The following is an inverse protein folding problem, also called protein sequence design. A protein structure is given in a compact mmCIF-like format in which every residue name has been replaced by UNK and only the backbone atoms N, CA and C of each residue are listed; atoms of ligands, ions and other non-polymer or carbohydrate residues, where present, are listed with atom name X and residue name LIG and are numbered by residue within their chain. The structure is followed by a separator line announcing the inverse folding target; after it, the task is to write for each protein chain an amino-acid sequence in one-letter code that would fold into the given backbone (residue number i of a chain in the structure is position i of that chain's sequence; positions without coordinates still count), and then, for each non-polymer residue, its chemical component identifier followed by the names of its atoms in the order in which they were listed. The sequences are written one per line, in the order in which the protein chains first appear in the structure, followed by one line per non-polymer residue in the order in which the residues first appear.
data_IF_250304959380
#
_entry.id   IF_250304959380
#
_cell.length_a   1.000
_cell.length_b   1.000
_cell.length_c   1.000
_cell.angle_alpha   90.00
_cell.angle_beta   90.00
_cell.angle_gamma   90.00
#
_symmetry.space_group_name_H-M   'P 1'
#
loop_
_entity.id
_entity.type
_entity.pdbx_description
1 polymer ?
#
# COMPACT_ATOMS: atom_id res chain seq x y z
N UNK A 1 3.13 20.18 22.71
CA UNK A 1 4.14 20.23 21.80
C UNK A 1 4.54 20.96 20.10
N UNK A 2 5.41 21.89 20.73
CA UNK A 2 5.95 22.92 19.30
C UNK A 2 6.11 22.00 18.35
N UNK A 3 5.52 21.34 17.16
CA UNK A 3 5.87 20.80 16.63
C UNK A 3 6.62 21.34 15.05
N UNK A 4 7.80 21.16 15.59
CA UNK A 4 8.81 21.75 14.12
C UNK A 4 8.39 20.81 12.70
N UNK A 5 8.24 21.56 11.38
CA UNK A 5 8.10 21.11 10.26
C UNK A 5 9.40 19.59 9.79
N UNK A 6 10.06 19.69 10.98
CA UNK A 6 11.40 19.29 11.24
C UNK A 6 11.69 18.17 11.74
N UNK A 7 10.40 17.75 12.22
CA UNK A 7 10.24 16.58 13.76
C UNK A 7 10.33 14.64 13.22
N UNK A 8 10.60 14.06 14.17
CA UNK A 8 11.41 13.13 13.64
C UNK A 8 10.29 11.70 13.10
N UNK A 9 8.90 12.44 14.37
CA UNK A 9 7.57 11.51 13.93
C UNK A 9 6.83 11.81 12.12
N UNK A 10 6.98 13.07 11.52
CA UNK A 10 6.92 13.52 10.15
C UNK A 10 7.54 12.64 9.08
N UNK A 11 8.89 12.50 9.27
CA UNK A 11 9.68 11.96 8.48
C UNK A 11 9.55 10.33 8.51
N UNK A 12 9.25 9.89 9.94
CA UNK A 12 8.48 8.50 9.38
C UNK A 12 6.97 7.75 8.99
N UNK A 13 6.09 9.22 9.21
CA UNK A 13 4.97 9.03 8.47
C UNK A 13 5.36 9.29 6.62
N UNK A 14 6.23 10.27 6.75
CA UNK A 14 6.70 10.59 4.86
C UNK A 14 7.33 9.27 4.75
N UNK A 15 8.40 8.37 5.10
CA UNK A 15 8.70 7.51 4.76
C UNK A 15 7.81 6.13 4.38
N UNK A 16 6.59 6.15 5.55
CA UNK A 16 6.03 5.10 5.69
C UNK A 16 4.88 5.33 4.30
N UNK A 17 4.14 6.63 4.28
CA UNK A 17 3.61 7.30 2.65
C UNK A 17 3.83 6.92 1.44
N UNK A 18 5.31 6.99 1.41
CA UNK A 18 5.88 6.84 -0.04
C UNK A 18 6.30 5.23 -0.35
N UNK A 19 6.70 4.59 1.18
CA UNK A 19 6.75 3.08 0.59
C UNK A 19 5.48 2.04 0.29
N UNK A 20 3.85 2.86 1.23
CA UNK A 20 3.02 2.30 1.06
C UNK A 20 2.34 2.89 -0.70
N UNK A 21 2.88 3.72 -1.22
CA UNK A 21 2.33 4.09 -2.27
C UNK A 21 2.77 3.45 -3.10
N UNK A 22 4.21 3.21 -3.54
CA UNK A 22 5.04 2.70 -3.78
C UNK A 22 4.64 1.59 -4.01
N UNK A 23 4.72 0.38 -2.93
CA UNK A 23 3.82 -0.62 -3.40
C UNK A 23 2.60 -0.69 -3.72
N UNK A 24 1.84 -0.20 -3.65
CA UNK A 24 0.28 -0.06 -4.62
C UNK A 24 0.71 0.30 -6.11
N UNK A 25 1.21 1.30 -5.97
CA UNK A 25 1.56 1.83 -7.59
C UNK A 25 2.12 0.68 -8.23
N UNK A 26 3.02 -0.34 -7.98
CA UNK A 26 3.72 -1.60 -8.62
C UNK A 26 2.83 -2.41 -8.79
N UNK A 27 1.93 -2.93 -7.92
CA UNK A 27 0.65 -3.97 -7.94
C UNK A 27 -0.29 -3.47 -8.90
N UNK A 28 -0.75 -1.95 -8.56
CA UNK A 28 -2.09 -1.75 -9.63
C UNK A 28 -1.32 -1.77 -10.85
N UNK A 29 -0.01 -1.54 -10.94
CA UNK A 29 0.66 -1.36 -13.01
C UNK A 29 0.63 -3.09 -13.46
N UNK A 30 1.09 -3.72 -12.39
CA UNK A 30 1.78 -5.22 -12.63
C UNK A 30 0.41 -6.13 -13.01
N UNK A 31 -0.77 -5.98 -11.98
CA UNK A 31 -1.63 -6.95 -12.24
C UNK A 31 -2.43 -6.93 -13.01
N UNK A 32 -3.27 -5.81 -13.75
CA UNK A 32 -3.64 -5.61 -15.06
C UNK A 32 -3.04 -5.98 -16.12
N UNK A 33 -1.45 -5.86 -16.20
CA UNK A 33 -0.69 -6.29 -16.96
C UNK A 33 -0.63 -8.06 -16.94
N UNK A 34 -0.50 -8.86 -15.87
CA UNK A 34 -0.39 -10.30 -15.43
C UNK A 34 -2.05 -10.77 -15.74
N UNK A 35 -3.09 -10.24 -15.66
CA UNK A 35 -4.33 -10.42 -16.52
C UNK A 35 -4.28 -10.51 -17.78
N UNK A 36 -3.80 -9.73 -18.43
CA UNK A 36 -4.51 -9.54 -19.86
C UNK A 36 -3.18 -9.97 -20.64
N UNK A 37 -1.83 -10.25 -20.07
CA UNK A 37 -0.88 -10.41 -20.59
C UNK A 37 -0.64 -11.81 -20.80
N UNK A 38 -0.67 -12.74 -19.49
CA UNK A 38 -0.53 -14.13 -18.99
C UNK A 38 -1.55 -14.90 -18.86
N UNK A 39 -2.57 -14.17 -18.45
CA UNK A 39 -3.64 -15.03 -18.26
C UNK A 39 -4.72 -15.27 -19.19
N UNK A 40 -4.45 -14.18 -20.49
CA UNK A 40 -5.52 -13.77 -21.76
C UNK A 40 -7.04 -13.44 -20.95
N UNK A 41 -7.02 -12.81 -20.18
CA UNK A 41 -8.63 -12.75 -19.72
C UNK A 41 -9.00 -11.61 -20.55
N UNK A 42 -10.19 -11.27 -21.43
CA UNK A 42 -10.94 -10.08 -21.64
C UNK A 42 -11.06 -8.97 -20.90
N UNK A 43 -10.60 -7.64 -21.49
CA UNK A 43 -10.96 -6.63 -20.53
C UNK A 43 -12.10 -6.45 -19.74
N UNK A 44 -13.08 -6.70 -19.93
CA UNK A 44 -14.59 -6.54 -18.97
C UNK A 44 -14.30 -7.27 -17.65
N UNK A 45 -13.60 -9.23 -18.05
CA UNK A 45 -13.51 -9.66 -17.07
C UNK A 45 -12.46 -9.67 -16.53
N UNK A 46 -11.39 -8.55 -16.47
CA UNK A 46 -10.21 -7.85 -16.03
C UNK A 46 -10.49 -6.74 -14.89
N UNK A 47 -11.71 -6.14 -15.42
CA UNK A 47 -12.65 -4.81 -14.70
C UNK A 47 -12.91 -5.15 -13.48
N UNK A 48 -13.58 -6.50 -13.72
CA UNK A 48 -14.41 -7.28 -12.70
C UNK A 48 -13.33 -7.85 -11.01
N UNK A 49 -12.24 -8.63 -11.54
CA UNK A 49 -11.40 -8.75 -11.02
C UNK A 49 -10.42 -7.74 -10.65
N UNK A 50 -9.95 -6.66 -11.14
CA UNK A 50 -9.17 -5.61 -10.44
C UNK A 50 -10.23 -4.45 -9.59
N UNK A 51 -11.37 -4.89 -9.58
CA UNK A 51 -12.44 -4.65 -8.57
C UNK A 51 -12.51 -4.90 -7.32
N UNK A 52 -12.14 -6.47 -7.34
CA UNK A 52 -12.58 -7.10 -6.06
C UNK A 52 -10.84 -6.89 -4.90
N UNK A 53 -9.75 -6.70 -5.09
CA UNK A 53 -8.25 -5.70 -4.29
C UNK A 53 -9.24 -4.05 -3.84
N UNK A 54 -9.75 -3.70 -4.44
CA UNK A 54 -10.17 -2.09 -4.00
C UNK A 54 -10.97 -2.59 -3.31
N UNK A 55 -12.32 -3.24 -3.41
CA UNK A 55 -13.46 -3.71 -2.31
C UNK A 55 -12.73 -4.11 -0.81
N UNK A 56 -12.07 -5.27 -1.11
CA UNK A 56 -11.13 -5.57 -0.07
C UNK A 56 -10.57 -5.14 1.08
N UNK A 57 -9.74 -3.55 0.24
CA UNK A 57 -8.96 -2.73 0.88
C UNK A 57 -9.79 -1.54 1.54
N UNK A 58 -11.03 -1.29 0.75
CA UNK A 58 -12.40 -0.82 1.94
C UNK A 58 -12.97 -1.51 2.90
N UNK A 59 -12.90 -2.62 2.94
CA UNK A 59 -13.38 -3.44 4.17
C UNK A 59 -12.03 -3.70 4.84
N UNK A 60 -10.93 -3.63 4.64
CA UNK A 60 -9.95 -3.85 5.60
C UNK A 60 -10.25 -2.39 6.36
N UNK A 61 -9.89 -1.02 5.81
CA UNK A 61 -10.06 0.23 6.30
C UNK A 61 -11.45 0.79 7.19
N UNK A 62 -12.56 0.26 6.87
CA UNK A 62 -13.80 -0.07 7.67
C UNK A 62 -13.51 -0.66 9.02
N UNK A 63 -13.10 -2.16 8.86
CA UNK A 63 -12.64 -2.60 10.15
C UNK A 63 -11.58 -2.26 11.17
N UNK A 64 -10.52 -1.83 10.14
CA UNK A 64 -9.62 -1.00 11.04
C UNK A 64 -9.69 0.03 12.23
N UNK A 65 -10.69 0.74 11.08
CA UNK A 65 -10.87 2.24 11.88
C UNK A 65 -12.09 2.26 13.27
N UNK A 66 -13.04 1.07 12.77
CA UNK A 66 -13.76 0.63 14.07
C UNK A 66 -13.08 0.09 15.19
N UNK A 67 -12.12 -0.81 14.78
CA UNK A 67 -11.33 -1.52 16.04
C UNK A 67 -10.72 -0.49 16.29
N UNK A 68 -9.92 0.40 15.95
CA UNK A 68 -8.97 1.45 15.84
C UNK A 68 -9.72 2.36 17.28
N UNK A 69 -11.17 2.95 17.07
CA UNK A 69 -11.85 3.56 17.61
C UNK A 69 -12.55 2.87 19.12
N UNK A 70 -12.65 1.30 18.65
CA UNK A 70 -12.53 0.93 20.18
C UNK A 70 -11.93 1.21 21.06
N UNK A 71 -10.17 0.21 20.28
CA UNK A 71 -9.15 0.93 21.29
C UNK A 71 -9.07 1.78 21.58
N UNK A 72 -8.83 3.08 20.93
CA UNK A 72 -8.72 4.78 21.76
C UNK A 72 -9.93 5.04 22.86
N UNK A 73 -10.93 4.68 22.28
CA UNK A 73 -11.95 4.45 23.48
C UNK A 73 -11.84 3.93 24.87
N UNK A 74 -11.57 2.76 24.40
CA UNK A 74 -10.64 1.66 26.07
C UNK A 74 -10.08 2.40 27.05
N UNK A 75 -9.46 3.59 26.32
CA UNK A 75 -8.64 4.06 27.20
C UNK A 75 -7.01 3.36 27.69
N UNK A 76 -7.25 1.94 26.93
CA UNK A 76 -5.99 1.18 28.08
C UNK A 76 -4.63 1.63 26.32
N UNK A 77 -5.10 2.30 25.79
CA UNK A 77 -3.31 2.16 24.74
C UNK A 77 -3.92 4.31 24.13
N UNK A 78 -2.40 4.37 24.06
CA UNK A 78 -2.36 5.89 23.60
C UNK A 78 -2.59 5.75 22.01
N UNK A 79 -3.94 6.97 21.64
CA UNK A 79 -3.63 7.29 20.12
C UNK A 79 -2.15 6.78 19.55
N UNK A 80 -1.39 7.35 19.46
CA UNK A 80 0.05 7.39 18.99
C UNK A 80 0.45 5.65 18.72
N UNK A 81 0.14 4.86 20.21
CA UNK A 81 0.44 3.77 20.19
C UNK A 81 -0.42 3.13 18.87
N UNK A 82 -1.82 2.80 19.03
CA UNK A 82 -2.64 2.04 17.97
C UNK A 82 -2.03 2.76 17.06
N UNK A 83 -2.12 4.04 16.50
CA UNK A 83 -1.71 4.57 14.90
C UNK A 83 -0.41 3.54 14.54
N UNK A 84 0.25 3.60 15.26
CA UNK A 84 1.96 3.07 15.31
C UNK A 84 1.37 1.30 14.80
N UNK A 85 0.48 0.41 15.37
CA UNK A 85 0.94 -0.98 15.36
C UNK A 85 -0.34 -0.89 14.43
N UNK A 86 -1.50 -0.07 13.85
CA UNK A 86 -2.04 -0.43 12.43
C UNK A 86 -1.17 -0.03 11.33
N UNK A 87 -0.50 0.92 11.28
CA UNK A 87 0.51 1.25 10.29
C UNK A 87 1.56 0.07 10.34
N UNK A 88 1.64 -0.58 11.56
CA UNK A 88 3.11 -1.79 11.84
C UNK A 88 2.36 -3.01 10.81
N UNK A 89 1.07 -3.04 11.24
CA UNK A 89 0.16 -4.32 10.33
C UNK A 89 -0.02 -4.14 8.66
N UNK A 90 -0.06 -2.94 8.60
CA UNK A 90 -0.22 -2.47 7.21
C UNK A 90 1.03 -2.97 6.52
N UNK A 91 2.44 -2.28 7.07
CA UNK A 91 3.32 -2.85 6.11
C UNK A 91 3.65 -3.92 6.05
N UNK A 92 4.18 -4.34 7.09
CA UNK A 92 4.36 -5.91 7.68
C UNK A 92 3.87 -6.99 7.19
N UNK A 93 2.77 -6.65 7.28
CA UNK A 93 1.56 -7.44 6.19
C UNK A 93 1.64 -7.53 5.04
N UNK A 94 1.18 -6.35 4.69
CA UNK A 94 1.82 -6.28 2.86
C UNK A 94 3.26 -6.42 2.57
N UNK A 95 4.22 -6.35 3.14
CA UNK A 95 5.32 -6.86 2.94
C UNK A 95 5.59 -8.49 2.91
N UNK A 96 4.98 -9.15 3.68
CA UNK A 96 4.96 -10.51 3.87
C UNK A 96 3.66 -11.03 2.73
N UNK A 97 2.75 -10.74 2.35
CA UNK A 97 1.87 -10.84 1.28
C UNK A 97 2.77 -10.78 0.03
N UNK A 98 3.42 -10.05 -0.18
CA UNK A 98 4.84 -9.60 -1.52
C UNK A 98 5.52 -10.83 -1.75
N UNK A 99 6.18 -11.20 -0.47
CA UNK A 99 7.56 -11.74 -0.99
C UNK A 99 6.42 -13.29 -0.99
N UNK A 100 5.15 -13.45 -0.52
CA UNK A 100 4.50 -15.05 -0.68
C UNK A 100 4.21 -14.97 -2.54
N UNK A 101 4.09 -13.53 -2.76
CA UNK A 101 3.74 -13.59 -4.58
C UNK A 101 4.71 -13.80 -5.00
N UNK A 102 5.73 -13.08 -4.64
CA UNK A 102 7.27 -13.78 -5.75
C UNK A 102 7.57 -14.74 -5.56
N UNK A 103 7.64 -15.72 -4.52
CA UNK A 103 8.05 -17.16 -3.84
C UNK A 103 6.81 -18.31 -4.99
N UNK A 104 5.53 -17.58 -4.98
CA UNK A 104 4.14 -18.47 -5.23
C UNK A 104 4.40 -19.24 -7.00
N UNK A 105 5.50 -18.32 -8.24
CA UNK A 105 5.45 -18.55 -9.02
C UNK A 105 4.10 -18.69 -10.27
N UNK A 106 4.06 -19.56 -11.26
CA UNK A 106 2.95 -18.90 -12.30
C UNK A 106 1.64 -19.54 -12.26
N UNK A 107 1.11 -19.42 -10.82
CA UNK A 107 -0.05 -20.02 -10.64
C UNK A 107 -1.14 -18.47 -10.40
N UNK A 108 -1.89 -18.43 -11.44
CA UNK A 108 -2.81 -16.84 -11.62
C UNK A 108 -3.62 -16.57 -10.56
N UNK A 109 -4.19 -18.36 -9.88
CA UNK A 109 -5.08 -18.49 -8.61
C UNK A 109 -4.48 -17.65 -7.30
N UNK A 110 -3.28 -18.08 -7.47
CA UNK A 110 -2.76 -17.88 -6.00
C UNK A 110 -2.38 -16.35 -5.66
N UNK A 111 -1.68 -15.87 -6.74
CA UNK A 111 -1.81 -14.30 -6.86
C UNK A 111 -2.61 -13.70 -6.87
N UNK A 112 -3.70 -13.97 -7.34
CA UNK A 112 -5.07 -13.15 -7.15
C UNK A 112 -5.46 -13.33 -5.92
N UNK A 113 -4.96 -14.26 -5.04
CA UNK A 113 -5.86 -14.31 -3.83
C UNK A 113 -4.76 -13.90 -2.74
N UNK A 114 -3.83 -14.08 -3.08
CA UNK A 114 -2.39 -13.34 -2.14
C UNK A 114 -2.17 -12.14 -2.06
N UNK A 115 -2.97 -11.24 -3.75
CA UNK A 115 -3.07 -9.65 -4.01
C UNK A 115 -3.96 -9.47 -3.39
N UNK A 116 -5.56 -9.87 -2.89
CA UNK A 116 -6.64 -9.86 -2.59
C UNK A 116 -6.70 -9.62 -1.10
N UNK A 117 -5.84 -10.48 -0.26
CA UNK A 117 -5.23 -10.12 1.07
C UNK A 117 -4.38 -9.32 1.56
N UNK A 118 -2.84 -8.98 0.50
CA UNK A 118 -2.69 -7.75 0.56
C UNK A 118 -3.06 -6.34 0.24
N UNK A 119 -4.20 -6.29 -0.65
CA UNK A 119 -4.80 -4.74 -0.91
C UNK A 119 -6.01 -5.00 0.67
N UNK A 120 -6.99 -6.16 1.52
CA UNK A 120 -7.32 -6.12 2.61
C UNK A 120 -6.66 -5.35 3.62
N UNK A 121 -5.26 -5.74 3.66
CA UNK A 121 -4.71 -5.92 5.14
C UNK A 121 -3.73 -4.39 4.53
N UNK A 122 -3.60 -3.72 3.21
CA UNK A 122 -2.98 -2.17 3.16
C UNK A 122 -4.26 -1.22 3.53
N UNK A 123 -5.61 -1.68 3.81
CA UNK A 123 -6.61 -0.64 4.49
C UNK A 123 -6.37 -0.79 5.37
N UNK A 124 -5.95 -1.24 6.60
CA UNK A 124 -5.26 -0.81 7.77
C UNK A 124 -4.39 0.52 8.16
N UNK A 125 -3.93 0.97 6.66
CA UNK A 125 -2.79 2.13 6.75
C UNK A 125 -4.07 3.78 7.24
N UNK A 126 -5.40 3.02 6.60
CA UNK A 126 -6.24 4.27 6.89
C UNK A 126 -6.71 4.62 8.46
N UNK A 127 -6.14 3.57 9.68
CA UNK A 127 -6.54 3.86 10.68
C UNK A 127 -5.19 4.23 11.49
N UNK A 128 -4.20 4.16 10.16
CA UNK A 128 -2.47 4.46 10.74
C UNK A 128 -2.30 5.93 10.46
N UNK A 129 -1.68 5.80 9.23
CA UNK A 129 -1.15 6.87 8.80
C UNK A 129 -1.71 8.06 8.18
N UNK A 130 -2.82 7.44 7.73
CA UNK A 130 -3.41 8.69 6.79
C UNK A 130 -4.45 9.77 8.18
N UNK A 131 -4.82 9.08 8.76
CA UNK A 131 -5.15 9.77 10.72
C UNK A 131 -4.31 10.40 11.13
N UNK A 132 -2.96 10.48 11.04
CA UNK A 132 -1.60 10.20 12.14
C UNK A 132 -1.54 12.07 11.64
N UNK A 133 -2.16 12.62 10.53
CA UNK A 133 -1.58 14.22 10.15
C UNK A 133 -2.25 15.18 11.36
N UNK A 134 -3.87 14.72 10.95
CA UNK A 134 -4.51 15.53 12.22
C UNK A 134 -4.12 15.28 13.15
N UNK A 135 -4.00 14.29 13.86
CA UNK A 135 -3.30 13.85 15.37
C UNK A 135 -1.79 14.38 15.41
N UNK A 136 -1.06 15.36 14.35
CA UNK A 136 0.13 15.70 14.52
C UNK A 136 0.26 17.59 14.67
N UNK A 137 -1.04 17.91 13.59
CA UNK A 137 -1.33 19.80 13.80
C UNK A 137 -2.55 19.28 13.11
N UNK A 138 -3.50 19.85 14.31
CA UNK A 138 -4.69 20.05 13.38
C UNK A 138 -5.00 21.20 12.39
N UNK A 139 -4.37 22.37 12.47
CA UNK A 139 -4.50 23.65 12.18
C UNK A 139 -3.94 23.66 10.47
N UNK A 140 -3.18 22.84 10.21
CA UNK A 140 -2.27 22.80 8.90
C UNK A 140 -2.60 20.86 8.77
N UNK A 141 -3.21 20.42 9.02
CA UNK A 141 -3.42 19.33 9.13
C UNK A 141 -3.60 18.54 7.45
N UNK A 142 -4.55 18.97 6.32
CA UNK A 142 -4.65 18.84 5.25
C UNK A 142 -3.35 20.00 4.48
N UNK A 143 -2.89 21.09 4.41
CA UNK A 143 -1.05 21.15 4.11
C UNK A 143 -0.59 19.91 4.29
N UNK A 144 -0.24 19.61 5.11
CA UNK A 144 0.79 18.51 5.76
C UNK A 144 0.62 17.35 5.16
N UNK A 145 -0.67 17.02 4.83
CA UNK A 145 -1.47 15.60 3.91
C UNK A 145 -0.85 15.87 2.44
N UNK A 146 -1.67 17.25 1.96
CA UNK A 146 -0.99 17.30 0.59
C UNK A 146 0.37 17.45 0.21
N UNK A 147 1.12 18.05 1.38
CA UNK A 147 2.99 18.20 1.04
C UNK A 147 3.51 16.10 0.94
N UNK A 148 2.99 15.38 1.87
CA UNK A 148 3.11 14.16 1.83
C UNK A 148 2.88 13.21 0.81
N UNK A 149 1.41 13.89 0.01
CA UNK A 149 0.52 12.69 -0.76
C UNK A 149 1.85 13.38 -1.73
N UNK A 150 2.07 14.47 -2.26
CA UNK A 150 3.01 15.12 -3.53
C UNK A 150 3.99 14.21 -3.77
N UNK A 151 4.95 14.28 -2.48
CA UNK A 151 6.15 13.63 -2.56
C UNK A 151 6.35 12.03 -2.75
N UNK A 152 4.68 11.38 -1.89
CA UNK A 152 4.43 10.23 -2.34
C UNK A 152 3.90 9.87 -4.22
N UNK A 153 3.89 10.60 -4.41
CA UNK A 153 3.08 11.06 -5.79
C UNK A 153 4.13 11.04 -7.01
N UNK A 154 5.23 11.68 -6.43
CA UNK A 154 6.59 11.73 -7.30
C UNK A 154 7.50 9.90 -7.32
N UNK A 155 6.69 9.34 -6.32
CA UNK A 155 7.27 7.90 -6.54
C UNK A 155 6.55 6.97 -7.41
N UNK A 156 4.95 7.52 -7.54
CA UNK A 156 4.34 6.87 -8.75
C UNK A 156 4.74 7.08 -10.09
N UNK A 157 5.61 8.54 -10.31
CA UNK A 157 6.65 8.26 -11.98
C UNK A 157 7.80 7.48 -11.81
N UNK A 158 8.36 7.44 -10.67
CA UNK A 158 9.85 7.12 -10.61
C UNK A 158 9.55 5.07 -10.47
N UNK A 159 8.59 4.87 -10.29
CA UNK A 159 8.38 3.45 -10.01
C UNK A 159 7.85 2.18 -11.39
N UNK A 160 7.07 3.03 -11.99
CA UNK A 160 6.80 2.06 -13.53
C UNK A 160 7.80 2.33 -14.67
N UNK A 161 8.54 3.56 -14.45
CA UNK A 161 10.31 3.69 -15.08
C UNK A 161 11.30 2.92 -14.78
N UNK A 162 11.40 2.52 -13.29
CA UNK A 162 12.45 1.43 -12.37
C UNK A 162 11.77 0.14 -13.02
N UNK A 163 10.46 -0.12 -12.99
CA UNK A 163 10.22 -1.91 -12.85
C UNK A 163 10.00 -2.09 -14.42
N UNK A 164 9.78 -0.92 -15.46
CA UNK A 164 10.07 -1.21 -16.93
C UNK A 164 11.57 -1.58 -17.13
N UNK A 165 12.45 -0.78 -16.93
CA UNK A 165 13.81 -0.83 -16.60
C UNK A 165 14.07 -2.34 -15.97
N UNK A 166 13.40 -2.88 -14.93
CA UNK A 166 14.23 -4.56 -14.73
C UNK A 166 13.53 -5.76 -15.66
N UNK A 167 12.54 -4.51 -15.93
CA UNK A 167 11.70 -6.12 -17.06
C UNK A 167 12.31 -6.02 -18.28
N UNK A 168 12.89 -5.26 -18.91
CA UNK A 168 13.66 -5.04 -19.97
C UNK A 168 15.08 -5.93 -19.89
N UNK A 169 15.68 -5.82 -18.28
CA UNK A 169 17.34 -6.15 -18.27
C UNK A 169 16.56 -7.75 -18.08
N UNK A 170 15.40 -8.08 -17.56
CA UNK A 170 14.95 -9.61 -17.03
C UNK A 170 14.95 -10.37 -18.58
N UNK A 171 14.19 -9.51 -19.06
CA UNK A 171 13.66 -10.30 -20.42
C UNK A 171 14.63 -10.77 -20.94
N UNK A 172 16.22 -9.46 -21.14
CA UNK A 172 17.10 -9.43 -22.15
C UNK A 172 18.15 -10.91 -21.44
N UNK A 173 17.81 -10.97 -19.92
CA UNK A 173 18.43 -12.31 -19.55
C UNK A 173 18.04 -13.21 -19.63
N UNK A 174 16.65 -13.45 -19.64
CA UNK A 174 16.18 -14.64 -20.31
C UNK A 174 16.33 -15.18 -21.38
N UNK A 175 15.86 -13.93 -22.56
CA UNK A 175 16.20 -14.49 -23.55
C UNK A 175 17.98 -14.83 -24.18
N UNK A 176 19.44 -14.29 -23.39
CA UNK A 176 20.36 -15.17 -23.63
C UNK A 176 20.79 -16.27 -22.90
N UNK A 177 19.90 -16.45 -22.53
CA UNK A 177 19.83 -18.01 -21.34
C UNK A 177 19.08 -19.03 -22.07
N UNK A 178 18.77 -18.64 -23.24
CA UNK A 178 18.67 -20.04 -24.18
C UNK A 178 19.35 -20.11 -25.83
#
# INVERSE_FOLDING_TARGET
MEKNFTSAPLYGVLFGHIGSYFGLTVLMTELPTYLTGVLHYSVEASGLLTGLPNILEALGGMMSSFVADKLISSKKLSVTTVRKIFQSIAMVGAGICVLAITVSGCQASVIITLYSLLSYVNGFKYSGYNVTHVDMYPPLAGVLYGLTNSISSLSGIIVPNMTGAFTVSGVSAFALAR
#
